data_IF_199770516875
#
_entry.id   IF_199770516875
#
_cell.length_a   1.000
_cell.length_b   1.000
_cell.length_c   1.000
_cell.angle_alpha   90.00
_cell.angle_beta   90.00
_cell.angle_gamma   90.00
#
_symmetry.space_group_name_H-M   'P 1'
#
loop_
_entity.id
_entity.type
_entity.pdbx_description
1 polymer ?
#
# COMPACT_ATOMS: atom_id res chain seq x y z
N UNK A 1 -3.85 -4.10 -16.76
CA UNK A 1 -2.38 -5.09 -16.98
C UNK A 1 -2.86 -6.47 -17.16
N UNK A 2 -3.52 -7.36 -18.27
CA UNK A 2 -3.36 -8.66 -18.22
C UNK A 2 -1.86 -9.40 -18.18
N UNK A 3 -1.16 -9.94 -17.09
CA UNK A 3 -0.40 -10.91 -16.86
C UNK A 3 1.03 -10.28 -15.96
N UNK A 4 0.56 -9.70 -15.27
CA UNK A 4 1.55 -8.90 -13.86
C UNK A 4 1.59 -10.31 -12.60
N UNK A 5 2.63 -10.74 -13.05
CA UNK A 5 2.95 -11.52 -11.88
C UNK A 5 3.57 -11.16 -10.64
N UNK A 6 2.81 -10.67 -9.85
CA UNK A 6 2.61 -10.31 -8.49
C UNK A 6 3.70 -11.32 -7.63
N UNK A 7 3.69 -12.81 -7.71
CA UNK A 7 4.56 -13.31 -6.95
C UNK A 7 6.38 -13.42 -7.16
N UNK A 8 6.82 -12.89 -8.28
CA UNK A 8 7.97 -12.79 -9.10
C UNK A 8 8.26 -11.33 -8.16
N UNK A 9 7.19 -10.48 -7.47
CA UNK A 9 7.40 -8.98 -7.33
C UNK A 9 7.97 -8.82 -5.87
N UNK A 10 8.71 -8.16 -5.35
CA UNK A 10 8.79 -7.47 -4.28
C UNK A 10 8.32 -6.77 -4.16
N UNK A 11 7.57 -6.52 -2.66
CA UNK A 11 6.18 -5.38 -2.52
C UNK A 11 6.97 -4.59 -1.10
N UNK A 12 6.33 -3.41 -1.29
CA UNK A 12 6.43 -2.47 0.36
C UNK A 12 5.40 -1.69 0.26
N UNK A 13 5.12 -0.85 1.53
CA UNK A 13 4.98 0.09 1.76
C UNK A 13 5.67 1.10 2.27
N UNK A 14 5.19 2.55 2.31
CA UNK A 14 5.83 3.42 2.72
C UNK A 14 5.19 4.58 3.79
N UNK A 15 5.84 3.86 5.30
CA UNK A 15 5.18 4.74 6.47
C UNK A 15 5.01 6.20 6.16
N UNK A 16 3.88 6.78 6.96
CA UNK A 16 3.68 8.43 7.03
C UNK A 16 4.31 9.22 5.58
N UNK A 17 3.59 8.60 4.28
CA UNK A 17 3.62 9.46 3.28
C UNK A 17 2.75 10.46 2.80
N UNK A 18 1.58 10.50 4.04
CA UNK A 18 0.18 11.50 4.02
C UNK A 18 0.36 11.96 5.23
N UNK A 19 0.35 13.33 5.39
CA UNK A 19 0.25 14.32 6.85
C UNK A 19 -0.99 13.91 7.44
N UNK A 20 -0.95 13.47 8.07
CA UNK A 20 -2.03 13.55 10.08
C UNK A 20 -2.14 12.04 9.64
N UNK A 21 -2.46 11.08 9.10
CA UNK A 21 -2.34 9.62 8.61
C UNK A 21 -1.91 9.03 10.14
N UNK A 22 -0.74 9.05 10.58
CA UNK A 22 0.18 8.79 11.62
C UNK A 22 -0.90 8.54 12.68
N UNK A 23 -0.68 9.75 13.00
CA UNK A 23 -1.63 10.34 14.25
C UNK A 23 -3.37 9.99 14.18
N UNK A 24 -3.73 9.70 13.37
CA UNK A 24 -5.12 9.26 13.16
C UNK A 24 -5.45 7.39 13.61
N UNK A 25 -4.23 6.74 13.05
CA UNK A 25 -3.73 5.47 12.79
C UNK A 25 -3.55 5.24 14.54
N UNK A 26 -2.84 6.41 15.31
CA UNK A 26 -1.96 6.20 16.49
C UNK A 26 -1.13 5.52 16.53
N UNK A 27 -0.28 5.82 15.57
CA UNK A 27 1.03 5.05 15.19
C UNK A 27 2.13 5.62 15.44
N UNK A 28 2.10 7.36 15.93
CA UNK A 28 3.19 7.98 15.80
C UNK A 28 4.06 7.47 17.05
N UNK A 29 3.66 6.84 17.91
CA UNK A 29 4.80 6.59 19.32
C UNK A 29 5.48 5.89 18.83
N UNK A 30 5.47 5.14 17.38
CA UNK A 30 6.04 3.82 17.08
C UNK A 30 7.26 4.29 16.08
N UNK A 31 6.97 5.44 15.87
CA UNK A 31 8.16 6.71 14.70
C UNK A 31 8.76 7.92 15.66
N UNK A 32 8.54 7.61 17.03
CA UNK A 32 9.29 8.91 17.99
C UNK A 32 10.58 9.33 17.91
N UNK A 33 11.56 7.89 17.76
CA UNK A 33 12.74 7.93 17.43
C UNK A 33 13.51 8.24 15.98
N UNK A 34 12.53 8.12 14.91
CA UNK A 34 12.74 7.69 13.64
C UNK A 34 12.92 9.61 13.13
N UNK A 35 14.39 10.03 13.01
CA UNK A 35 15.03 11.28 12.52
C UNK A 35 14.68 11.02 11.12
N UNK A 36 14.06 12.20 10.76
CA UNK A 36 14.12 12.47 8.84
C UNK A 36 14.54 13.79 8.58
N UNK A 37 14.91 14.10 7.29
CA UNK A 37 15.72 14.96 6.70
C UNK A 37 14.13 16.02 6.88
N UNK A 38 13.44 16.08 6.51
CA UNK A 38 11.92 16.72 6.92
C UNK A 38 11.08 16.59 7.30
N UNK A 39 10.35 17.45 8.37
CA UNK A 39 8.98 17.09 9.05
C UNK A 39 8.62 16.25 8.07
N UNK A 40 7.48 16.50 6.88
CA UNK A 40 6.90 15.71 6.33
C UNK A 40 7.17 14.68 5.36
N UNK A 41 8.79 14.08 5.80
CA UNK A 41 9.26 12.94 4.85
C UNK A 41 8.81 11.61 5.31
N UNK A 42 8.45 11.03 4.82
CA UNK A 42 8.15 9.54 4.78
C UNK A 42 9.08 8.75 5.86
N UNK A 43 8.56 8.01 7.01
CA UNK A 43 9.16 7.55 7.85
C UNK A 43 9.49 6.41 7.54
N UNK A 44 9.45 5.57 7.25
CA UNK A 44 10.60 3.98 6.63
C UNK A 44 10.15 3.60 5.53
N UNK A 45 10.54 2.70 4.61
CA UNK A 45 10.04 1.65 3.84
C UNK A 45 9.84 0.28 4.38
N UNK A 46 9.04 -0.37 4.11
CA UNK A 46 8.81 -1.59 4.93
C UNK A 46 8.45 -2.64 3.91
N UNK A 47 8.98 -3.92 4.25
CA UNK A 47 8.43 -4.97 2.94
C UNK A 47 6.88 -5.82 3.32
N UNK A 48 6.19 -5.74 2.69
CA UNK A 48 4.65 -6.58 2.93
C UNK A 48 4.87 -7.99 1.92
N UNK A 49 5.80 -8.32 0.95
CA UNK A 49 6.52 -10.00 0.64
C UNK A 49 7.38 -9.31 -0.45
N UNK A 50 8.31 -10.86 0.04
CA UNK A 50 10.00 -10.73 -0.15
C UNK A 50 9.51 -12.34 -1.25
N UNK A 51 9.22 -12.24 -2.50
CA UNK A 51 9.82 -13.63 -3.03
C UNK A 51 11.09 -14.25 -3.17
N UNK A 52 10.82 -16.02 -3.33
CA UNK A 52 12.25 -16.40 -3.19
C UNK A 52 13.10 -16.69 -2.03
N UNK A 53 12.37 -16.20 -0.85
CA UNK A 53 13.49 -16.02 0.43
C UNK A 53 13.78 -17.69 0.39
N UNK A 54 15.16 -18.05 1.26
CA UNK A 54 15.41 -19.18 1.82
C UNK A 54 15.11 -19.60 3.08
N UNK A 55 14.99 -20.65 2.78
CA UNK A 55 14.52 -21.11 4.54
C UNK A 55 15.65 -21.14 5.63
N UNK A 56 17.00 -20.71 4.96
CA UNK A 56 18.04 -20.26 6.13
C UNK A 56 18.54 -19.28 5.94
N UNK A 57 17.90 -18.28 5.34
CA UNK A 57 18.13 -16.82 4.94
C UNK A 57 17.79 -15.86 6.06
N UNK A 58 18.31 -14.21 6.15
CA UNK A 58 17.53 -13.38 7.08
C UNK A 58 16.36 -13.13 7.29
N UNK A 59 15.88 -13.36 6.07
CA UNK A 59 14.40 -12.43 5.82
C UNK A 59 13.31 -13.06 6.62
N UNK A 60 12.47 -12.31 7.31
CA UNK A 60 11.47 -13.83 7.92
C UNK A 60 10.44 -14.48 7.20
N UNK A 61 10.36 -15.51 7.41
CA UNK A 61 9.10 -16.34 6.82
C UNK A 61 8.19 -15.93 5.95
N UNK A 62 7.40 -15.60 6.81
CA UNK A 62 6.15 -14.95 6.96
C UNK A 62 6.11 -13.94 5.93
N UNK A 63 7.27 -12.82 5.11
CA UNK A 63 7.27 -12.22 4.26
C UNK A 63 7.49 -13.10 2.99
N UNK A 64 7.96 -14.19 3.26
CA UNK A 64 8.26 -15.25 1.88
C UNK A 64 5.99 -15.89 1.26
N UNK A 65 5.35 -15.21 2.41
CA UNK A 65 3.92 -15.70 2.30
C UNK A 65 3.38 -14.87 1.21
N UNK A 66 2.51 -15.12 0.28
CA UNK A 66 2.39 -13.93 -0.80
C UNK A 66 0.89 -13.21 0.07
N UNK A 67 0.71 -12.76 0.11
CA UNK A 67 -0.39 -11.63 1.09
C UNK A 67 -1.32 -10.70 0.71
N UNK A 68 -1.43 -10.88 -1.32
CA UNK A 68 -2.22 -10.14 -2.13
C UNK A 68 -3.54 -10.87 -2.94
N UNK A 69 -4.83 -10.59 -2.46
CA UNK A 69 -6.05 -10.86 -2.89
C UNK A 69 -6.51 -9.62 -3.85
N UNK A 70 -7.39 -9.58 -4.84
CA UNK A 70 -8.19 -8.73 -5.46
C UNK A 70 -9.28 -8.94 -4.59
N UNK A 71 -10.16 -9.92 -4.12
CA UNK A 71 -11.58 -10.84 -3.41
C UNK A 71 -11.73 -10.33 -2.21
N UNK A 72 -11.06 -10.83 -1.14
CA UNK A 72 -10.76 -11.35 0.02
C UNK A 72 -10.01 -10.84 0.89
N UNK A 73 -10.46 -10.52 2.51
CA UNK A 73 -9.28 -10.43 3.24
C UNK A 73 -9.56 -11.46 4.20
N UNK A 74 -8.57 -12.27 4.56
CA UNK A 74 -8.98 -13.40 5.87
C UNK A 74 -8.51 -12.51 6.74
N UNK A 75 -9.78 -12.43 7.88
CA UNK A 75 -9.51 -12.08 9.43
C UNK A 75 -8.29 -12.53 9.65
N UNK A 76 -7.24 -12.06 10.76
CA UNK A 76 -6.22 -12.83 11.14
C UNK A 76 -6.93 -13.63 12.64
N UNK A 77 -6.21 -14.42 12.82
CA UNK A 77 -5.91 -15.51 13.93
C UNK A 77 -5.95 -14.54 15.49
N UNK A 78 -6.71 -14.88 16.41
CA UNK A 78 -5.89 -13.78 17.76
C UNK A 78 -6.22 -12.56 17.87
N UNK A 79 -6.38 -12.19 16.87
CA UNK A 79 -6.46 -10.33 16.97
C UNK A 79 -7.74 -9.66 16.66
N UNK A 80 -7.97 -8.30 17.04
CA UNK A 80 -9.45 -7.91 17.28
C UNK A 80 -10.02 -6.74 16.42
N UNK A 81 -8.77 -6.25 15.99
CA UNK A 81 -8.96 -4.51 15.07
C UNK A 81 -8.18 -4.96 13.94
N UNK A 82 -8.91 -4.82 12.94
CA UNK A 82 -7.62 -4.77 11.42
C UNK A 82 -8.49 -3.62 11.01
N UNK A 83 -7.78 -2.79 9.94
CA UNK A 83 -8.39 -1.19 9.75
C UNK A 83 -8.24 -1.04 7.82
N UNK A 84 -8.84 -0.91 7.30
CA UNK A 84 -8.74 -0.53 5.66
C UNK A 84 -7.46 0.18 5.66
N UNK A 85 -6.07 0.69 4.96
CA UNK A 85 -5.35 1.43 4.80
C UNK A 85 -5.33 1.55 3.10
N UNK A 86 -6.28 2.47 2.57
CA UNK A 86 -6.37 2.89 1.19
C UNK A 86 -5.29 3.42 0.48
N UNK A 87 -4.72 3.09 -0.36
CA UNK A 87 -3.16 3.35 -0.78
C UNK A 87 -3.19 3.44 -2.35
N UNK A 88 -2.30 3.44 -2.78
CA UNK A 88 -2.19 4.02 -4.32
C UNK A 88 -0.65 3.62 -4.21
N UNK A 89 -0.73 1.97 -5.59
CA UNK A 89 0.37 1.28 -5.31
C UNK A 89 0.88 1.71 -6.67
N UNK A 90 2.14 1.54 -6.86
CA UNK A 90 3.13 1.51 -7.95
C UNK A 90 3.69 0.60 -8.08
N UNK A 91 3.99 0.20 -9.43
CA UNK A 91 4.50 -1.26 -9.78
C UNK A 91 5.92 -0.61 -10.54
N UNK A 92 6.99 -0.67 -10.47
CA UNK A 92 8.14 -0.70 -11.24
C UNK A 92 8.72 -1.75 -11.92
N UNK A 93 10.04 -1.53 -12.81
CA UNK A 93 10.96 -2.72 -12.46
C UNK A 93 11.90 -1.77 -12.17
N UNK A 94 12.96 -2.76 -11.67
CA UNK A 94 14.17 -2.17 -11.28
C UNK A 94 15.23 -2.15 -11.83
N UNK A 95 16.11 -1.40 -12.05
CA UNK A 95 17.34 -1.77 -12.62
C UNK A 95 18.55 -1.60 -11.30
N UNK A 96 19.46 -2.64 -11.83
CA UNK A 96 20.35 -2.95 -11.03
C UNK A 96 21.82 -2.81 -11.22
N UNK A 97 22.37 -2.50 -10.08
CA UNK A 97 23.93 -1.78 -10.90
C UNK A 97 24.79 -1.90 -9.20
N UNK A 98 25.90 -3.43 -9.30
CA UNK A 98 26.65 -3.18 -8.60
C UNK A 98 25.64 -3.75 -7.13
N UNK A 99 24.94 -4.53 -6.65
CA UNK A 99 23.78 -4.77 -5.93
C UNK A 99 22.94 -3.47 -4.92
N UNK A 100 22.85 -2.95 -6.29
CA UNK A 100 21.96 -1.65 -5.61
C UNK A 100 20.99 -1.28 -6.71
N UNK A 101 20.11 -0.68 -6.32
CA UNK A 101 18.76 -0.32 -7.55
C UNK A 101 19.21 1.13 -7.89
N UNK A 102 19.63 1.53 -9.33
CA UNK A 102 19.85 2.48 -10.05
C UNK A 102 19.03 3.12 -10.32
N UNK A 103 18.32 2.60 -10.63
CA UNK A 103 16.79 3.51 -11.36
C UNK A 103 15.56 2.69 -11.19
N UNK A 104 14.22 3.26 -11.15
CA UNK A 104 12.87 2.57 -10.82
C UNK A 104 11.88 3.25 -12.14
N UNK A 105 11.60 2.04 -12.76
CA UNK A 105 10.68 2.70 -14.26
C UNK A 105 9.64 2.49 -13.83
N UNK A 106 8.86 3.66 -13.98
CA UNK A 106 7.12 3.05 -13.82
C UNK A 106 6.37 2.34 -14.83
N UNK A 107 5.57 1.16 -14.52
CA UNK A 107 5.39 0.37 -15.18
C UNK A 107 3.43 0.60 -14.95
N UNK A 108 3.23 0.61 -13.98
CA UNK A 108 1.48 0.76 -13.91
C UNK A 108 1.07 0.95 -12.65
N UNK A 109 0.03 1.84 -11.96
CA UNK A 109 -0.22 1.74 -10.82
C UNK A 109 -2.01 1.31 -10.66
N UNK A 110 -2.29 0.75 -9.12
CA UNK A 110 -3.60 0.69 -8.91
C UNK A 110 -4.00 0.80 -7.83
N UNK A 111 -5.53 0.24 -7.24
CA UNK A 111 -5.47 0.81 -6.00
C UNK A 111 -5.04 -0.60 -4.64
N UNK A 112 -4.55 -0.08 -3.95
CA UNK A 112 -4.39 -0.82 -2.89
C UNK A 112 -4.88 -1.08 -1.73
N UNK A 113 -4.99 -1.85 -0.76
CA UNK A 113 -5.36 -2.15 0.70
C UNK A 113 -4.02 -2.49 1.19
N UNK A 114 -3.37 -1.73 2.32
CA UNK A 114 -2.23 -2.32 2.92
C UNK A 114 -3.04 -2.61 4.69
N UNK A 115 -3.87 -3.56 4.52
CA UNK A 115 -4.48 -4.05 5.47
C UNK A 115 -4.06 -3.62 6.86
N UNK A 116 -3.96 -3.02 7.93
CA UNK A 116 -3.19 -2.89 9.19
C UNK A 116 -3.87 -3.79 10.59
N UNK A 117 -2.86 -4.20 11.10
CA UNK A 117 -3.44 -5.03 12.17
C UNK A 117 -3.46 -4.22 13.55
N UNK A 118 -4.49 -3.44 14.38
CA UNK A 118 -4.06 -2.24 14.92
C UNK A 118 -3.52 -2.44 16.15
N UNK A 119 -2.77 -3.16 16.11
CA UNK A 119 -1.84 -3.65 18.19
C UNK A 119 -0.23 -2.71 18.04
N UNK A 120 -0.45 -2.44 18.95
CA UNK A 120 0.52 -1.47 20.15
C UNK A 120 2.06 -2.41 20.70
N UNK A 121 3.22 -1.35 20.16
CA UNK A 121 3.92 -2.34 20.37
C UNK A 121 4.89 -3.26 19.46
N UNK A 122 4.41 -3.81 18.23
CA UNK A 122 5.04 -4.41 16.94
C UNK A 122 6.84 -3.86 17.16
N UNK A 123 7.53 -4.50 17.06
CA UNK A 123 8.99 -4.58 17.08
C UNK A 123 9.41 -3.82 15.71
N UNK A 124 8.67 -4.16 14.23
CA UNK A 124 8.64 -4.30 13.23
C UNK A 124 7.74 -3.68 12.59
N UNK A 125 7.21 -2.66 11.72
CA UNK A 125 6.08 -2.62 10.54
C UNK A 125 5.18 -3.31 9.96
N UNK A 126 6.45 -4.43 9.53
CA UNK A 126 5.68 -5.80 9.03
C UNK A 126 5.31 -6.95 9.75
N UNK A 127 5.42 -7.02 11.01
CA UNK A 127 4.67 -7.89 11.75
C UNK A 127 3.02 -7.07 12.27
N UNK A 128 3.06 -5.66 11.67
CA UNK A 128 1.55 -5.62 11.65
C UNK A 128 0.68 -5.69 10.29
N UNK A 129 1.34 -6.26 8.97
CA UNK A 129 1.01 -5.78 7.78
C UNK A 129 0.72 -7.62 6.93
N UNK A 130 1.83 -8.44 7.05
CA UNK A 130 1.57 -9.49 6.41
C UNK A 130 1.27 -10.93 7.66
N UNK A 131 0.31 -11.16 7.40
CA UNK A 131 -0.34 -12.44 8.73
C UNK A 131 -0.55 -13.32 7.45
N UNK A 132 -0.20 -13.77 6.42
CA UNK A 132 -0.85 -14.46 5.98
C UNK A 132 -1.08 -14.75 4.37
N UNK A 133 -1.57 -14.89 3.88
CA UNK A 133 -2.80 -15.07 2.66
C UNK A 133 -3.77 -14.33 2.83
N UNK A 134 -4.11 -13.75 1.47
CA UNK A 134 -5.50 -12.58 1.71
C UNK A 134 -5.40 -11.48 2.94
N UNK A 135 -4.20 -11.06 2.90
CA UNK A 135 -4.03 -9.78 4.49
C UNK A 135 -3.83 -8.95 3.60
N UNK A 136 -3.75 -8.76 2.43
CA UNK A 136 -3.54 -7.50 1.64
C UNK A 136 -4.17 -7.11 0.43
N UNK A 137 -4.41 -6.60 -0.14
CA UNK A 137 -5.18 -6.00 -1.57
C UNK A 137 -4.47 -5.30 -2.65
N UNK A 138 -4.86 -5.75 -3.77
CA UNK A 138 -4.40 -5.12 -4.97
C UNK A 138 -5.13 -5.20 -5.96
N UNK A 139 -6.26 -4.24 -6.78
CA UNK A 139 -6.72 -4.21 -7.91
C UNK A 139 -6.29 -4.77 -9.10
N UNK A 140 -7.12 -6.09 -9.73
CA UNK A 140 -6.48 -6.77 -11.13
C UNK A 140 -6.81 -5.27 -11.95
N UNK A 141 -7.55 -4.65 -11.95
CA UNK A 141 -7.38 -3.56 -13.41
C UNK A 141 -6.32 -2.18 -12.59
N UNK A 142 -5.29 -2.64 -13.09
CA UNK A 142 -4.20 -2.13 -13.20
C UNK A 142 -3.57 -0.91 -14.38
N UNK A 143 -3.31 0.44 -14.37
CA UNK A 143 -3.54 1.19 -15.43
C UNK A 143 -2.28 1.83 -15.65
N UNK A 144 -1.93 1.57 -17.11
CA UNK A 144 -0.63 1.75 -17.31
C UNK A 144 0.33 3.44 -17.20
N UNK A 145 1.59 3.47 -16.99
CA UNK A 145 2.33 4.44 -16.53
C UNK A 145 3.73 5.00 -16.95
N UNK A 146 3.32 5.80 -18.11
CA UNK A 146 4.86 5.76 -18.55
C UNK A 146 5.47 6.92 -18.13
N UNK A 147 5.38 7.56 -17.30
CA UNK A 147 6.20 8.33 -16.35
C UNK A 147 5.51 8.57 -14.80
N UNK A 148 6.52 8.43 -14.22
CA UNK A 148 6.16 9.39 -12.83
C UNK A 148 6.51 10.43 -12.44
N UNK A 149 6.16 11.47 -12.93
CA UNK A 149 6.00 13.12 -12.86
C UNK A 149 4.47 13.82 -12.82
N UNK A 150 4.62 15.10 -12.11
CA UNK A 150 3.76 15.57 -12.59
C UNK A 150 2.78 16.23 -14.07
N UNK A 151 3.30 15.35 -14.96
CA UNK A 151 2.49 15.82 -16.33
C UNK A 151 2.08 14.19 -16.58
N UNK A 152 1.91 13.21 -15.82
CA UNK A 152 1.30 11.76 -15.87
C UNK A 152 0.34 11.56 -15.51
N UNK A 153 -0.50 10.74 -16.30
CA UNK A 153 -1.66 10.30 -16.26
C UNK A 153 -2.57 10.43 -14.43
N UNK A 154 -1.53 9.71 -13.61
CA UNK A 154 -1.57 9.31 -12.02
C UNK A 154 -1.89 10.84 -11.54
N UNK A 155 -1.55 12.20 -11.79
CA UNK A 155 -1.75 13.23 -11.63
C UNK A 155 -3.18 13.89 -10.97
N UNK A 156 -3.73 13.25 -12.55
CA UNK A 156 -5.03 13.92 -12.36
C UNK A 156 -5.82 12.49 -11.60
N UNK A 157 -5.40 11.62 -10.81
CA UNK A 157 -6.23 10.57 -10.20
C UNK A 157 -6.46 11.11 -8.60
N UNK A 158 -8.00 10.26 -8.18
CA UNK A 158 -8.07 10.85 -6.87
C UNK A 158 -8.02 9.63 -6.35
N UNK A 159 -7.78 9.57 -4.77
CA UNK A 159 -7.94 8.29 -4.13
C UNK A 159 -9.49 8.49 -3.11
N UNK A 160 -10.50 7.34 -3.27
CA UNK A 160 -11.51 7.08 -2.45
C UNK A 160 -11.50 5.85 -1.65
N UNK A 161 -12.59 5.66 -0.30
CA UNK A 161 -12.14 4.11 0.44
C UNK A 161 -13.19 4.20 0.88
N UNK A 162 -14.46 3.02 1.18
CA UNK A 162 -15.54 2.70 1.70
C UNK A 162 -15.34 1.52 2.11
N UNK A 163 -16.17 1.55 3.55
CA UNK A 163 -17.01 0.24 3.99
C UNK A 163 -18.32 -0.33 3.81
N UNK A 164 -18.27 -1.00 3.44
CA UNK A 164 -19.63 -1.84 3.00
C UNK A 164 -19.94 -3.10 4.34
N UNK A 165 -21.48 -2.06 5.16
CA UNK A 165 -21.28 -3.06 6.18
C UNK A 165 -22.99 -3.08 5.92
N UNK A 166 -23.58 -4.19 5.79
CA UNK A 166 -25.21 -4.45 6.29
C UNK A 166 -25.84 -3.58 4.90
N UNK A 167 -25.38 -3.66 3.59
CA UNK A 167 -25.36 -3.16 2.82
C UNK A 167 -25.04 -1.10 2.78
N UNK A 168 -24.97 -0.61 3.74
CA UNK A 168 -24.81 0.53 4.23
C UNK A 168 -23.40 0.70 3.32
N UNK A 169 -22.91 1.90 2.81
CA UNK A 169 -21.73 2.62 2.07
C UNK A 169 -21.14 3.63 2.87
N UNK A 170 -20.01 3.36 3.68
CA UNK A 170 -19.67 4.70 4.69
C UNK A 170 -18.14 5.05 3.77
N UNK A 171 -18.20 6.51 3.83
CA UNK A 171 -16.96 6.40 3.50
C UNK A 171 -15.69 6.54 4.77
N UNK A 172 -14.95 5.42 4.18
CA UNK A 172 -13.77 5.00 5.02
C UNK A 172 -12.62 6.38 5.27
N UNK A 173 -11.42 6.70 4.61
CA UNK A 173 -10.63 7.44 4.10
C UNK A 173 -11.17 8.46 3.24
N UNK A 174 -10.61 9.73 4.14
CA UNK A 174 -10.60 10.89 2.75
C UNK A 174 -10.63 10.73 1.60
N UNK A 175 -11.27 11.54 0.76
CA UNK A 175 -11.20 11.62 -0.93
C UNK A 175 -9.98 12.86 -0.64
N UNK A 176 -9.05 12.02 -1.44
CA UNK A 176 -7.97 12.73 -1.64
C UNK A 176 -6.80 12.85 -2.72
N UNK A 177 -6.49 13.78 -3.65
CA UNK A 177 -5.89 13.77 -4.38
C UNK A 177 -4.77 12.72 -4.84
N UNK A 178 -4.13 12.17 -5.77
CA UNK A 178 -2.88 11.23 -5.31
C UNK A 178 -1.71 12.23 -5.68
N UNK A 179 -2.16 13.60 -5.92
CA UNK A 179 -0.54 14.34 -6.06
C UNK A 179 -0.33 15.14 -4.22
N UNK A 180 -1.13 15.02 -3.55
CA UNK A 180 -1.27 15.28 -2.33
C UNK A 180 -0.53 14.96 -1.10
N UNK A 181 0.23 13.76 -1.38
CA UNK A 181 1.27 12.21 -0.98
C UNK A 181 2.34 13.75 -0.94
N UNK A 182 2.87 13.72 0.80
CA UNK A 182 4.11 14.55 0.77
C UNK A 182 5.02 14.44 0.04
N UNK A 183 5.50 12.91 -0.19
CA UNK A 183 6.30 13.03 -0.88
C UNK A 183 5.82 12.24 -2.34
N UNK A 184 5.96 12.58 -3.73
CA UNK A 184 5.32 11.99 -4.63
C UNK A 184 6.25 12.48 -5.82
N UNK A 185 6.04 11.89 -7.19
CA UNK A 185 6.92 11.47 -7.88
C UNK A 185 8.27 11.38 -7.96
N UNK A 186 9.08 11.99 -8.31
CA UNK A 186 10.65 12.01 -9.01
C UNK A 186 11.49 12.03 -6.48
N UNK A 187 10.08 13.11 -6.83
CA UNK A 187 10.83 13.16 -4.71
C UNK A 187 10.62 11.77 -4.00
N UNK A 188 9.77 11.28 -4.49
CA UNK A 188 9.84 9.93 -3.95
C UNK A 188 10.23 8.72 -4.40
N UNK A 189 10.63 8.72 -5.97
CA UNK A 189 11.19 7.79 -6.19
C UNK A 189 12.91 8.10 -5.91
N UNK A 190 13.97 9.18 -5.75
CA UNK A 190 14.58 9.36 -4.93
C UNK A 190 15.25 8.68 -3.86
N UNK A 191 14.12 9.06 -2.95
CA UNK A 191 13.79 8.64 -1.68
C UNK A 191 13.67 6.84 -1.39
N UNK A 192 12.76 6.47 -2.49
CA UNK A 192 12.61 5.45 -2.37
C UNK A 192 14.36 4.27 -2.92
N UNK A 193 14.69 4.75 -3.97
CA UNK A 193 15.95 4.21 -4.45
C UNK A 193 16.87 4.58 -2.92
N UNK A 194 16.87 5.63 -2.37
CA UNK A 194 17.70 5.64 -0.70
C UNK A 194 17.64 4.39 -0.24
N UNK A 195 16.69 4.48 0.40
CA UNK A 195 15.49 3.27 1.36
C UNK A 195 16.14 2.01 0.85
N UNK A 196 15.80 1.62 -0.15
CA UNK A 196 15.96 0.45 -0.72
C UNK A 196 17.89 -0.34 -1.23
N UNK A 197 18.92 0.98 -0.95
CA UNK A 197 19.84 0.78 -1.00
C UNK A 197 20.82 1.13 0.34
N UNK A 198 19.39 1.72 1.27
CA UNK A 198 20.82 1.97 2.65
C UNK A 198 19.84 2.16 4.04
N UNK A 199 18.48 1.78 3.78
CA UNK A 199 17.63 1.93 5.18
C UNK A 199 18.60 0.44 5.74
N UNK A 200 18.36 0.93 7.38
CA UNK A 200 19.12 0.20 8.63
C UNK A 200 17.97 -0.52 9.06
N UNK A 201 18.41 -1.88 9.89
CA UNK A 201 17.46 -2.80 10.56
C UNK A 201 17.70 -1.37 12.06
N UNK A 202 16.71 -0.85 12.35
CA UNK A 202 16.84 0.21 13.08
C UNK A 202 15.42 0.57 13.94
N UNK A 203 14.63 0.05 15.12
CA UNK A 203 13.39 0.78 15.55
C UNK A 203 12.83 0.17 14.91
N UNK A 204 11.69 0.73 14.29
CA UNK A 204 10.74 0.02 13.09
C UNK A 204 10.57 -0.64 11.96
N UNK A 205 12.04 -0.18 11.67
CA UNK A 205 12.46 -0.51 10.08
C UNK A 205 13.30 -1.88 9.74
N UNK A 206 13.60 -2.01 8.67
CA UNK A 206 13.88 -3.25 8.54
C UNK A 206 15.35 -2.73 6.85
N UNK A 207 16.59 -4.10 7.42
CA UNK A 207 17.30 -3.72 6.42
C UNK A 207 16.88 -4.37 4.67
N UNK A 208 16.15 -3.80 4.04
CA UNK A 208 15.72 -3.88 2.32
C UNK A 208 16.68 -4.66 2.02
N UNK A 209 17.53 -3.67 2.04
CA UNK A 209 18.68 -4.30 0.89
C UNK A 209 19.31 -5.66 0.99
N UNK A 210 19.72 -6.14 2.04
CA UNK A 210 19.57 -7.89 2.50
C UNK A 210 18.89 -8.60 2.19
N UNK A 211 17.53 -8.09 2.19
CA UNK A 211 15.91 -8.91 1.97
C UNK A 211 16.07 -8.84 0.06
N UNK A 212 16.08 -7.91 -0.78
CA UNK A 212 16.37 -7.94 -1.96
C UNK A 212 17.29 -8.53 -2.65
N UNK A 213 18.44 -9.00 -1.74
CA UNK A 213 20.10 -9.51 -2.23
C UNK A 213 19.72 -11.05 -1.95
N UNK A 214 19.03 -11.55 -1.20
CA UNK A 214 18.35 -12.88 -0.89
C UNK A 214 17.28 -13.57 -1.58
N UNK A 215 16.39 -12.30 -2.04
CA UNK A 215 15.40 -12.95 -3.31
C UNK A 215 15.96 -12.40 -5.01
N UNK A 216 17.36 -12.41 -4.52
CA UNK A 216 18.16 -12.28 -6.12
C UNK A 216 17.82 -11.44 -7.19
N UNK A 217 17.87 -10.23 -6.14
CA UNK A 217 17.52 -8.91 -7.01
C UNK A 217 16.22 -8.82 -8.10
N UNK A 218 14.97 -8.67 -7.32
CA UNK A 218 13.60 -9.07 -8.46
C UNK A 218 13.71 -7.89 -9.43
N UNK A 219 13.49 -8.33 -10.32
CA UNK A 219 12.77 -7.17 -11.47
C UNK A 219 11.78 -5.91 -11.44
N UNK A 220 11.13 -6.67 -10.40
CA UNK A 220 9.90 -6.14 -10.35
C UNK A 220 9.93 -5.88 -9.25
N UNK A 221 9.58 -4.29 -8.90
CA UNK A 221 9.15 -3.79 -7.20
C UNK A 221 7.96 -3.20 -7.23
N UNK A 222 6.86 -3.56 -6.25
CA UNK A 222 5.62 -3.22 -6.20
C UNK A 222 6.01 -1.83 -4.93
N UNK A 223 5.41 -0.74 -4.62
CA UNK A 223 5.40 -0.05 -3.52
C UNK A 223 3.90 0.66 -3.19
N UNK A 224 3.11 0.16 -2.17
CA UNK A 224 2.25 1.33 -1.67
C UNK A 224 2.64 2.43 -1.44
N UNK A 225 2.31 3.37 -1.39
CA UNK A 225 3.12 5.05 -1.22
C UNK A 225 2.35 5.52 -0.25
N UNK A 226 1.15 4.62 0.77
CA UNK A 226 1.68 5.19 2.02
C UNK A 226 -0.40 5.61 1.98
N UNK A 227 -1.00 4.88 2.80
CA UNK A 227 -2.00 5.30 3.48
C UNK A 227 -3.01 6.94 3.43
N UNK A 228 -3.50 6.97 2.81
CA UNK A 228 -4.59 8.04 3.19
C UNK A 228 -5.43 8.40 4.11
N UNK A 229 -5.35 9.93 4.80
CA UNK A 229 -6.49 10.01 5.94
C UNK A 229 -7.65 9.36 6.05
N UNK A 230 -8.11 9.46 7.36
CA UNK A 230 -9.10 8.75 7.83
C UNK A 230 -10.60 10.17 7.83
N UNK A 231 -11.55 9.36 7.34
CA UNK A 231 -12.58 10.27 8.11
C UNK A 231 -13.09 9.91 9.46
N UNK A 232 -13.97 10.47 10.08
CA UNK A 232 -14.57 10.12 11.34
C UNK A 232 -14.75 9.09 11.79
N UNK A 233 -15.25 8.30 10.49
CA UNK A 233 -16.24 7.09 10.67
C UNK A 233 -15.08 6.07 10.92
N UNK A 234 -14.00 6.11 9.65
CA UNK A 234 -12.40 5.22 9.31
C UNK A 234 -11.75 5.25 10.58
N UNK A 235 -11.45 6.87 11.48
CA UNK A 235 -11.07 6.32 12.47
C UNK A 235 -11.55 5.46 13.70
N UNK A 236 -12.85 5.54 13.84
CA UNK A 236 -13.77 4.91 14.53
C UNK A 236 -14.31 3.22 14.36
N UNK A 237 -13.65 2.78 13.25
CA UNK A 237 -14.71 1.47 12.71
C UNK A 237 -13.17 0.55 12.15
N UNK A 238 -13.09 -0.92 12.86
CA UNK A 238 -12.70 -1.24 12.68
C UNK A 238 -13.73 -2.89 11.25
N UNK A 239 -12.68 -3.39 10.28
CA UNK A 239 -13.32 -4.37 9.62
C UNK A 239 -13.87 -4.99 10.79
N UNK A 240 -14.93 -6.28 10.56
CA UNK A 240 -15.64 -7.25 11.06
C UNK A 240 -16.12 -8.62 9.31
N UNK A 241 -16.24 -9.33 9.94
CA UNK A 241 -16.56 -10.38 9.26
C UNK A 241 -17.93 -9.96 8.31
N UNK A 242 -18.06 -10.37 6.87
CA UNK A 242 -19.05 -10.03 6.01
C UNK A 242 -18.86 -8.48 5.89
N UNK A 243 -17.93 -7.57 6.45
CA UNK A 243 -17.54 -6.46 6.06
C UNK A 243 -16.68 -6.32 4.60
N UNK A 244 -17.30 -5.28 3.57
CA UNK A 244 -16.14 -5.05 2.89
C UNK A 244 -15.58 -4.01 2.08
N UNK A 245 -14.41 -4.27 2.41
CA UNK A 245 -13.45 -3.23 2.30
C UNK A 245 -13.45 -2.92 0.65
N UNK A 246 -12.99 -1.12 0.06
CA UNK A 246 -13.46 -0.89 -1.10
C UNK A 246 -12.26 0.28 -1.34
N UNK A 247 -11.72 0.24 -2.27
CA UNK A 247 -10.72 1.21 -2.33
C UNK A 247 -10.63 1.73 -3.70
N UNK A 248 -10.87 3.33 -4.29
CA UNK A 248 -11.16 3.12 -5.91
C UNK A 248 -10.25 4.38 -5.73
N UNK A 249 -9.15 4.19 -7.23
CA UNK A 249 -8.87 5.25 -7.54
C UNK A 249 -9.25 5.65 -9.30
N UNK A 250 -9.36 6.58 -9.36
CA UNK A 250 -10.82 7.25 -10.03
C UNK A 250 -9.93 8.67 -11.05
N UNK A 251 -10.50 8.91 -12.20
CA UNK A 251 -9.45 10.23 -12.71
C UNK A 251 -11.03 11.29 -12.63
N UNK A 252 -10.66 12.37 -11.80
CA UNK A 252 -10.86 13.60 -11.54
C UNK A 252 -11.89 14.33 -11.94
N UNK A 253 -10.82 14.39 -13.90
CA UNK A 253 -12.05 15.01 -14.74
C UNK A 253 -13.43 14.31 -15.34
N UNK A 254 -13.30 12.90 -14.60
CA UNK A 254 -14.37 12.14 -15.31
C UNK A 254 -15.23 11.81 -14.25
N UNK A 255 -15.11 12.03 -12.78
CA UNK A 255 -15.88 11.45 -12.04
C UNK A 255 -15.63 12.09 -10.34
N UNK A 256 -17.09 12.62 -10.39
CA UNK A 256 -17.26 12.99 -9.06
C UNK A 256 -17.08 12.38 -7.52
N UNK A 257 -17.17 12.62 -6.62
CA UNK A 257 -16.75 11.82 -5.08
C UNK A 257 -18.15 11.21 -5.36
N UNK A 258 -19.28 11.87 -5.59
CA UNK A 258 -21.08 11.18 -5.25
C UNK A 258 -21.14 10.18 -6.80
N UNK A 259 -20.16 10.17 -7.88
CA UNK A 259 -20.16 9.36 -8.88
C UNK A 259 -19.41 7.82 -8.75
N UNK A 260 -18.46 8.07 -7.76
CA UNK A 260 -17.75 7.33 -7.03
C UNK A 260 -18.80 6.25 -6.47
N UNK A 261 -19.13 6.88 -5.08
CA UNK A 261 -19.99 6.32 -4.32
C UNK A 261 -21.61 6.08 -4.96
N UNK A 262 -21.99 6.43 -5.59
CA UNK A 262 -22.60 5.83 -6.63
C UNK A 262 -22.37 4.17 -7.46
N UNK A 263 -20.84 4.57 -7.88
CA UNK A 263 -20.15 2.94 -8.31
C UNK A 263 -20.50 1.85 -7.47
N UNK A 264 -19.96 2.21 -6.35
CA UNK A 264 -19.89 1.37 -5.04
C UNK A 264 -20.94 0.58 -4.48
N UNK A 265 -22.00 1.71 -4.53
CA UNK A 265 -23.97 0.90 -3.99
C UNK A 265 -24.24 0.24 -5.30
N UNK A 266 -23.82 0.39 -6.34
CA UNK A 266 -23.61 -0.38 -7.45
C UNK A 266 -22.99 -1.75 -7.85
N UNK A 267 -21.88 -1.33 -6.94
CA UNK A 267 -20.84 -2.32 -7.14
C UNK A 267 -20.47 -2.63 -9.14
N UNK A 268 -20.18 -1.39 -9.51
CA UNK A 268 -20.12 -1.44 -10.89
C UNK A 268 -18.63 -0.59 -11.16
N UNK A 269 -17.86 -1.15 -11.36
CA UNK A 269 -16.52 -0.46 -12.29
C UNK A 269 -16.07 -0.91 -13.20
N UNK A 270 -17.05 -1.02 -14.53
CA UNK A 270 -16.74 -1.69 -15.52
C UNK A 270 -15.65 -0.44 -16.43
N UNK A 271 -15.68 0.48 -16.52
CA UNK A 271 -14.62 0.99 -16.28
C UNK A 271 -13.45 1.40 -15.83
N UNK A 272 -12.33 1.12 -17.62
CA UNK A 272 -11.13 0.64 -17.50
C UNK A 272 -10.17 2.06 -17.17
N UNK A 273 -10.59 2.79 -17.00
CA UNK A 273 -9.91 4.25 -16.07
C UNK A 273 -10.08 4.49 -14.12
N UNK A 274 -10.97 3.39 -14.36
CA UNK A 274 -10.78 3.20 -12.54
C UNK A 274 -10.22 1.53 -12.34
N UNK A 275 -9.65 2.06 -11.16
CA UNK A 275 -8.60 1.34 -10.67
C UNK A 275 -9.45 0.84 -8.79
N UNK A 276 -10.02 -0.24 -9.43
CA UNK A 276 -11.22 -0.70 -7.82
C UNK A 276 -10.61 -2.16 -7.20
N UNK A 277 -10.78 -1.98 -5.85
CA UNK A 277 -10.52 -3.07 -5.36
C UNK A 277 -10.95 -3.45 -4.15
N UNK A 278 -12.36 -4.31 -4.14
CA UNK A 278 -13.49 -4.99 -3.60
C UNK A 278 -13.34 -5.96 -2.78
N UNK A 279 -12.76 -6.15 -1.74
CA UNK A 279 -12.26 -7.04 -0.94
C UNK A 279 -13.87 -7.21 0.11
N UNK A 280 -14.02 -8.61 0.59
CA UNK A 280 -14.45 -9.08 1.77
C UNK A 280 -14.34 -9.41 2.69
N UNK A 281 -14.26 -9.02 3.89
CA UNK A 281 -13.67 -9.66 5.05
C UNK A 281 -14.19 -11.25 5.47
N UNK A 282 -13.70 -12.24 5.49
CA UNK A 282 -13.63 -14.01 5.54
C UNK A 282 -12.74 -14.09 6.91
N UNK A 283 -13.21 -15.46 7.70
CA UNK A 283 -12.53 -16.14 8.51
C UNK A 283 -11.57 -17.01 7.91
#
# INVERSE_FOLDING_TARGET
MKGLDLKNCACFGVAANFSGHLEQAREALDFKNVKTLEENAPKALFPTYIPNISESGETPAFLGVFPFDSEKIIFPENEQKIQIEPECAVIFNAKWRDGKIDELIPVCFGASNDVSIRKAGAKKISLKKNWGNSSKGLSENLISLNSFDEKSILSRYRIASFMVRDENVFEYGENSAVRDYSYIYKKLENWLIEKFNGQKDEGPAENINSYLKEADFPEKIMVSIGATRYTNFGKQNFLLKGDKSVVVLYPEENYSAEDIKNLVKENDFSDSRISALVQEVVL
#
